data_IF_487565244389
#
_entry.id   IF_487565244389
#
_cell.length_a   1.000
_cell.length_b   1.000
_cell.length_c   1.000
_cell.angle_alpha   90.00
_cell.angle_beta   90.00
_cell.angle_gamma   90.00
#
_symmetry.space_group_name_H-M   'P 1'
#
loop_
_entity.id
_entity.type
_entity.pdbx_description
1 polymer ?
#
# COMPACT_ATOMS: atom_id res chain seq x y z
N UNK A 1 -20.94 -14.52 15.23
CA UNK A 1 -20.31 -15.89 16.22
C UNK A 1 -20.81 -16.02 17.55
N UNK A 2 -21.06 -15.20 18.21
CA UNK A 2 -22.07 -15.81 19.23
C UNK A 2 -22.84 -16.41 19.21
N UNK A 3 -24.04 -15.92 18.07
CA UNK A 3 -25.30 -16.22 18.24
C UNK A 3 -24.99 -18.45 17.72
N UNK A 4 -23.99 -18.49 17.04
CA UNK A 4 -23.60 -20.13 16.43
C UNK A 4 -23.59 -21.25 17.48
N UNK A 5 -23.38 -20.70 19.17
CA UNK A 5 -22.60 -21.33 19.88
C UNK A 5 -24.39 -21.66 20.51
N UNK A 6 -23.85 -23.02 21.26
CA UNK A 6 -25.13 -23.84 21.78
C UNK A 6 -24.52 -23.05 23.54
N UNK A 7 -25.99 -22.79 24.24
CA UNK A 7 -25.96 -22.87 25.61
C UNK A 7 -24.89 -23.64 26.14
N UNK A 8 -24.06 -22.93 26.93
CA UNK A 8 -23.05 -24.01 27.60
C UNK A 8 -21.89 -23.80 26.85
N UNK A 9 -22.02 -23.67 25.76
CA UNK A 9 -20.66 -24.28 24.81
C UNK A 9 -19.38 -22.94 25.20
N UNK A 10 -18.22 -23.36 24.61
CA UNK A 10 -16.73 -22.85 24.74
C UNK A 10 -16.79 -21.96 22.94
N UNK A 11 -15.81 -21.35 23.00
CA UNK A 11 -15.23 -20.90 22.06
C UNK A 11 -13.66 -20.65 21.99
N UNK A 12 -12.78 -20.92 21.44
CA UNK A 12 -11.37 -20.75 21.24
C UNK A 12 -11.27 -19.61 20.09
N UNK A 13 -10.47 -18.17 20.19
CA UNK A 13 -10.22 -17.32 19.09
C UNK A 13 -8.77 -16.80 19.46
N UNK A 14 -8.12 -16.98 17.46
CA UNK A 14 -6.64 -16.41 18.13
C UNK A 14 -6.68 -15.62 16.88
N UNK A 15 -6.18 -14.83 17.24
CA UNK A 15 -5.75 -13.34 16.66
C UNK A 15 -4.73 -12.77 17.11
N UNK A 16 -4.35 -11.62 16.19
CA UNK A 16 -2.95 -10.80 16.44
C UNK A 16 -3.53 -9.24 15.52
N UNK A 17 -3.73 -8.22 16.62
CA UNK A 17 -4.39 -6.91 16.65
C UNK A 17 -3.03 -6.53 15.71
N UNK A 18 -1.70 -6.58 16.20
CA UNK A 18 -0.76 -5.97 15.10
C UNK A 18 -0.94 -6.56 13.73
N UNK A 19 -1.50 -7.38 13.23
CA UNK A 19 -1.84 -7.80 11.91
C UNK A 19 -2.80 -7.29 11.05
N UNK A 20 -3.74 -6.45 12.02
CA UNK A 20 -5.12 -5.88 11.44
C UNK A 20 -4.61 -4.32 10.22
N UNK A 21 -4.58 -5.24 9.05
CA UNK A 21 -4.46 -4.32 8.08
C UNK A 21 -5.57 -4.45 6.73
N UNK A 22 -6.74 -4.61 7.25
CA UNK A 22 -7.37 -4.87 6.08
C UNK A 22 -8.92 -3.96 6.60
N UNK A 23 -8.83 -3.04 7.11
CA UNK A 23 -10.09 -2.19 7.77
C UNK A 23 -10.11 -1.23 6.58
N UNK A 24 -9.61 -0.56 5.36
CA UNK A 24 -10.10 -0.03 4.15
C UNK A 24 -11.35 -1.34 3.54
N UNK A 25 -11.17 -2.64 3.82
CA UNK A 25 -12.21 -3.65 3.57
C UNK A 25 -13.10 -4.16 4.74
N UNK A 26 -13.61 -2.86 5.26
CA UNK A 26 -14.41 -3.24 6.37
C UNK A 26 -14.08 -3.84 7.65
N UNK A 27 -13.02 -4.04 7.99
CA UNK A 27 -12.77 -4.97 9.09
C UNK A 27 -12.57 -4.03 10.33
N UNK A 28 -13.01 -4.86 11.41
CA UNK A 28 -13.13 -3.56 12.85
C UNK A 28 -11.71 -4.36 13.28
N UNK A 29 -10.79 -2.60 13.30
CA UNK A 29 -9.74 -3.22 14.49
C UNK A 29 -9.96 -3.22 15.78
N UNK A 30 -11.27 -3.22 16.45
CA UNK A 30 -11.45 -3.46 17.54
C UNK A 30 -11.96 -4.82 17.98
N UNK A 31 -12.55 -5.62 17.17
CA UNK A 31 -13.36 -6.86 17.08
C UNK A 31 -12.26 -7.79 18.19
N UNK A 32 -11.10 -7.85 17.86
CA UNK A 32 -10.47 -9.49 18.27
C UNK A 32 -10.67 -8.71 19.92
N UNK A 33 -9.60 -7.17 20.08
CA UNK A 33 -10.03 -6.70 21.09
C UNK A 33 -11.44 -6.81 22.24
N UNK A 34 -12.21 -6.83 21.80
CA UNK A 34 -13.95 -6.56 22.11
C UNK A 34 -13.93 -7.71 22.68
N UNK A 35 -13.49 -8.98 21.97
CA UNK A 35 -13.47 -10.52 22.46
C UNK A 35 -12.63 -10.83 23.52
N UNK A 36 -11.45 -10.56 23.45
CA UNK A 36 -10.28 -10.49 24.06
C UNK A 36 -10.42 -9.56 25.50
N UNK A 37 -10.93 -8.61 25.74
CA UNK A 37 -11.25 -8.21 26.96
C UNK A 37 -12.86 -8.19 27.64
N UNK A 38 -13.44 -9.29 26.48
CA UNK A 38 -15.03 -10.20 27.01
C UNK A 38 -15.10 -10.35 28.44
N UNK A 39 -15.89 -9.99 29.17
CA UNK A 39 -16.47 -10.83 30.48
C UNK A 39 -16.70 -12.49 30.30
N UNK A 40 -16.16 -12.90 31.04
CA UNK A 40 -15.87 -14.66 30.91
C UNK A 40 -14.82 -15.31 29.78
N UNK A 41 -13.89 -14.49 29.28
CA UNK A 41 -12.84 -14.41 28.61
C UNK A 41 -11.43 -14.72 29.50
N UNK A 42 -10.72 -15.63 29.15
CA UNK A 42 -9.82 -16.51 29.65
C UNK A 42 -8.41 -15.86 28.47
N UNK A 43 -7.60 -15.33 29.42
CA UNK A 43 -6.30 -14.25 27.97
C UNK A 43 -5.26 -15.62 27.49
N UNK A 44 -4.52 -15.76 26.96
CA UNK A 44 -3.34 -16.24 26.79
C UNK A 44 -2.22 -15.09 25.82
N UNK A 45 -1.65 -15.37 26.08
CA UNK A 45 -0.58 -14.75 25.34
C UNK A 45 0.32 -15.88 24.15
N UNK A 46 0.77 -15.56 23.06
CA UNK A 46 1.62 -16.24 22.33
C UNK A 46 2.97 -15.27 21.94
N UNK A 47 3.63 -15.08 22.26
CA UNK A 47 4.80 -14.33 22.34
C UNK A 47 5.67 -14.64 21.40
N UNK A 48 5.81 -16.11 21.06
CA UNK A 48 6.79 -16.80 20.80
C UNK A 48 7.11 -16.78 19.20
N UNK A 49 7.69 -16.61 18.16
CA UNK A 49 7.05 -16.71 17.04
C UNK A 49 8.36 -18.09 16.41
N UNK A 50 7.81 -18.51 15.95
CA UNK A 50 8.26 -20.17 15.54
C UNK A 50 8.97 -19.86 14.11
N UNK A 51 8.35 -18.73 13.14
CA UNK A 51 8.92 -18.36 12.16
C UNK A 51 10.20 -18.20 11.58
N UNK A 52 10.55 -16.78 12.39
CA UNK A 52 11.55 -15.79 12.26
C UNK A 52 12.64 -16.09 12.65
N UNK A 53 13.53 -15.88 12.13
CA UNK A 53 15.34 -15.74 12.97
C UNK A 53 15.16 -14.46 13.71
N UNK A 54 16.10 -14.41 14.82
CA UNK A 54 16.54 -13.64 15.79
C UNK A 54 16.61 -11.97 15.23
N UNK A 55 17.49 -12.05 14.19
CA UNK A 55 17.65 -10.67 13.84
C UNK A 55 16.41 -10.14 12.77
N UNK A 56 15.44 -11.13 12.45
CA UNK A 56 14.24 -10.57 11.75
C UNK A 56 13.40 -10.05 12.61
N UNK A 57 13.13 -11.11 13.99
CA UNK A 57 12.18 -10.64 15.16
C UNK A 57 12.59 -9.49 16.08
N UNK A 58 14.18 -9.46 15.78
CA UNK A 58 14.36 -7.73 16.62
C UNK A 58 14.43 -6.78 16.01
N UNK A 59 14.03 -6.64 14.56
CA UNK A 59 13.75 -5.96 13.73
C UNK A 59 11.96 -5.79 13.97
N UNK A 60 11.15 -6.87 13.68
CA UNK A 60 9.79 -6.62 14.07
C UNK A 60 9.87 -6.21 15.55
N UNK A 61 10.13 -6.53 16.48
CA UNK A 61 10.26 -5.87 18.02
C UNK A 61 10.04 -3.92 18.55
N UNK A 62 10.31 -3.43 17.50
CA UNK A 62 10.08 -1.96 16.62
C UNK A 62 8.80 -1.99 16.91
N UNK A 63 8.00 -2.73 15.72
CA UNK A 63 6.27 -2.61 16.36
C UNK A 63 5.77 -3.25 17.22
N UNK A 64 6.18 -4.31 17.65
CA UNK A 64 5.47 -5.40 18.50
C UNK A 64 6.94 -5.66 19.63
N UNK A 65 6.87 -4.58 20.54
CA UNK A 65 7.67 -5.11 21.46
C UNK A 65 7.74 -6.46 22.28
N UNK A 66 7.11 -6.86 22.51
CA UNK A 66 6.52 -7.91 23.21
C UNK A 66 6.60 -9.83 22.36
N UNK A 67 7.06 -9.58 20.99
CA UNK A 67 6.96 -10.41 20.25
C UNK A 67 8.78 -11.28 20.72
N UNK A 68 8.86 -12.53 21.08
CA UNK A 68 10.15 -13.04 20.90
C UNK A 68 10.47 -14.64 19.75
N UNK A 69 11.84 -14.22 20.14
CA UNK A 69 12.05 -15.72 19.29
C UNK A 69 12.80 -16.89 20.25
N UNK A 70 12.46 -18.47 19.62
CA UNK A 70 12.44 -19.59 20.29
C UNK A 70 14.39 -19.19 20.52
N UNK A 71 14.53 -19.99 21.87
CA UNK A 71 16.18 -19.97 22.08
C UNK A 71 16.88 -20.91 20.95
N UNK A 72 16.45 -21.83 20.33
CA UNK A 72 17.30 -22.66 19.41
C UNK A 72 17.14 -22.12 17.97
N UNK A 73 17.13 -20.90 17.74
CA UNK A 73 17.08 -20.31 16.14
C UNK A 73 18.06 -19.58 15.31
N UNK A 74 17.82 -19.71 14.21
CA UNK A 74 19.31 -18.89 13.61
C UNK A 74 19.11 -17.81 13.68
N UNK A 75 20.46 -17.06 13.83
CA UNK A 75 20.98 -15.61 13.72
C UNK A 75 19.93 -14.52 12.95
N UNK A 76 19.51 -15.41 11.61
CA UNK A 76 18.94 -14.53 10.46
C UNK A 76 19.86 -13.64 9.99
N UNK A 77 19.15 -13.19 8.44
CA UNK A 77 20.60 -12.19 7.75
C UNK A 77 19.38 -10.83 7.62
N UNK A 78 19.98 -9.45 7.65
CA UNK A 78 19.32 -8.41 6.93
C UNK A 78 20.63 -7.46 6.08
N UNK A 79 20.03 -7.83 4.90
CA UNK A 79 20.47 -6.93 3.97
C UNK A 79 19.81 -5.79 3.06
N UNK A 80 20.55 -4.84 3.34
CA UNK A 80 20.14 -3.37 2.43
C UNK A 80 20.74 -3.23 1.39
N UNK A 81 20.33 -2.20 0.53
CA UNK A 81 20.73 -2.24 -0.57
C UNK A 81 21.15 -3.67 -1.84
N UNK A 82 20.02 -4.52 -1.69
CA UNK A 82 20.53 -5.61 -2.92
C UNK A 82 19.65 -5.27 -3.96
N UNK A 83 20.14 -5.67 -4.99
CA UNK A 83 19.77 -5.92 -6.31
C UNK A 83 19.16 -6.45 -6.79
N UNK A 84 18.47 -6.79 -7.91
CA UNK A 84 17.06 -7.43 -8.66
C UNK A 84 17.90 -8.93 -8.80
N UNK A 85 19.34 -8.59 -9.30
CA UNK A 85 20.27 -9.71 -9.93
C UNK A 85 20.21 -10.50 -8.35
N UNK A 86 19.74 -10.42 -7.26
CA UNK A 86 20.26 -10.85 -6.24
C UNK A 86 19.07 -11.65 -5.76
N UNK A 87 17.67 -11.83 -6.29
CA UNK A 87 16.34 -12.25 -6.27
C UNK A 87 16.70 -13.59 -6.93
N UNK A 88 16.58 -14.60 -5.97
CA UNK A 88 16.48 -16.14 -7.03
C UNK A 88 15.22 -17.06 -6.81
N UNK A 89 15.31 -18.26 -7.28
CA UNK A 89 13.86 -19.02 -7.51
C UNK A 89 12.89 -19.29 -6.33
N UNK A 90 11.81 -19.26 -5.84
CA UNK A 90 11.37 -19.58 -4.69
C UNK A 90 11.28 -18.32 -3.84
N UNK A 91 12.67 -17.23 -3.66
CA UNK A 91 12.27 -16.05 -2.72
C UNK A 91 10.47 -15.16 -3.15
N UNK A 92 10.17 -14.78 -2.33
CA UNK A 92 8.85 -13.38 -2.44
C UNK A 92 9.34 -12.20 -2.32
N UNK A 93 8.78 -11.44 -2.85
CA UNK A 93 9.02 -10.40 -3.42
C UNK A 93 8.00 -9.66 -2.84
N UNK A 94 8.11 -8.23 -2.13
CA UNK A 94 6.87 -7.48 -1.14
C UNK A 94 6.79 -5.94 -1.63
N UNK A 95 5.70 -5.61 -2.10
CA UNK A 95 5.80 -4.30 -2.18
C UNK A 95 4.46 -3.65 -1.49
N UNK A 96 4.32 -2.28 -1.41
CA UNK A 96 2.92 -1.49 -0.70
C UNK A 96 2.05 -1.44 -2.04
N UNK A 97 2.47 -1.07 -2.71
CA UNK A 97 1.82 -1.13 -4.26
C UNK A 97 2.25 -1.95 -5.80
N UNK A 98 0.83 -2.26 -6.33
CA UNK A 98 1.03 -3.07 -7.23
C UNK A 98 2.21 -2.72 -8.52
N UNK A 99 2.12 -1.48 -8.97
CA UNK A 99 3.00 -0.80 -10.07
C UNK A 99 4.58 -1.30 -9.61
N UNK A 100 4.78 -0.92 -8.78
CA UNK A 100 6.41 -1.75 -8.42
C UNK A 100 6.70 -3.05 -8.94
N UNK A 101 5.28 -3.91 -8.55
CA UNK A 101 5.33 -5.41 -8.67
C UNK A 101 5.59 -6.00 -10.06
N UNK A 102 4.64 -5.15 -10.54
CA UNK A 102 4.67 -5.29 -12.26
C UNK A 102 6.05 -5.18 -12.81
N UNK A 103 6.52 -4.23 -12.21
CA UNK A 103 8.13 -3.90 -12.82
C UNK A 103 9.38 -4.67 -12.63
N UNK A 104 8.93 -5.17 -11.38
CA UNK A 104 10.03 -5.46 -10.54
C UNK A 104 9.74 -7.59 -11.76
N UNK A 105 8.45 -7.93 -12.35
CA UNK A 105 7.78 -9.07 -12.93
C UNK A 105 8.47 -8.87 -14.23
N UNK A 106 8.49 -7.44 -14.81
CA UNK A 106 9.39 -7.47 -16.28
C UNK A 106 10.71 -7.63 -16.23
N UNK A 107 11.28 -7.03 -14.89
CA UNK A 107 12.59 -6.56 -15.08
C UNK A 107 13.27 -8.20 -14.94
N UNK A 108 12.73 -9.02 -13.71
CA UNK A 108 13.24 -10.79 -13.48
C UNK A 108 12.54 -11.64 -14.53
N UNK A 109 12.04 -11.09 -15.61
CA UNK A 109 11.61 -12.01 -17.10
C UNK A 109 12.77 -11.78 -18.01
N UNK A 110 13.06 -10.13 -17.76
CA UNK A 110 14.09 -9.56 -18.43
C UNK A 110 16.11 -10.64 -18.35
N UNK A 111 15.59 -10.98 -16.88
CA UNK A 111 16.83 -11.67 -16.37
C UNK A 111 16.57 -13.21 -16.61
N UNK A 112 15.66 -13.49 -17.36
CA UNK A 112 15.01 -15.10 -17.28
C UNK A 112 14.96 -15.87 -15.80
N UNK A 113 14.57 -14.74 -15.16
CA UNK A 113 14.38 -15.09 -13.78
C UNK A 113 13.07 -15.74 -13.29
N UNK A 114 12.21 -16.80 -13.28
CA UNK A 114 10.51 -17.22 -13.51
C UNK A 114 9.93 -16.90 -12.38
N UNK A 115 8.78 -16.13 -12.64
CA UNK A 115 8.15 -15.41 -11.70
C UNK A 115 6.86 -15.21 -11.90
N UNK A 116 6.02 -14.29 -10.50
CA UNK A 116 4.78 -14.58 -11.15
C UNK A 116 3.72 -13.28 -10.36
N UNK A 117 2.94 -13.11 -10.48
CA UNK A 117 1.83 -11.97 -9.26
C UNK A 117 0.81 -13.03 -8.35
N UNK A 118 1.36 -13.01 -6.88
CA UNK A 118 0.07 -13.43 -6.41
C UNK A 118 -1.19 -12.16 -6.25
N UNK A 119 -2.38 -12.80 -7.46
CA UNK A 119 -3.13 -12.13 -7.55
C UNK A 119 -4.41 -12.27 -6.92
N UNK A 120 -5.12 -11.92 -6.67
CA UNK A 120 -6.98 -11.51 -5.95
C UNK A 120 -7.40 -12.57 -7.12
N UNK A 121 -8.40 -13.30 -6.90
CA UNK A 121 -9.99 -13.44 -8.11
C UNK A 121 -10.49 -11.91 -8.38
N UNK A 122 -10.42 -11.71 -9.32
CA UNK A 122 -11.25 -9.72 -9.83
C UNK A 122 -10.55 -9.01 -10.03
N UNK A 123 -8.49 -9.16 -9.49
CA UNK A 123 -7.85 -8.41 -10.17
C UNK A 123 -7.37 -8.75 -11.55
N UNK A 124 -7.16 -9.19 -11.94
CA UNK A 124 -7.35 -9.47 -13.79
C UNK A 124 -8.61 -8.96 -14.35
N UNK A 125 -9.59 -9.01 -13.90
CA UNK A 125 -10.78 -8.41 -14.69
C UNK A 125 -11.21 -6.89 -14.25
N UNK A 126 -10.63 -6.71 -13.20
CA UNK A 126 -10.74 -5.33 -13.08
C UNK A 126 -9.47 -4.61 -14.01
N UNK A 127 -8.41 -5.17 -14.19
CA UNK A 127 -7.50 -4.73 -15.06
C UNK A 127 -7.95 -4.30 -16.39
N UNK A 128 -8.52 -6.02 -17.00
CA UNK A 128 -9.01 -6.29 -17.86
C UNK A 128 -10.55 -4.84 -18.27
N UNK A 129 -11.34 -4.73 -17.11
CA UNK A 129 -12.50 -3.66 -17.45
C UNK A 129 -11.87 -2.23 -17.32
N UNK A 130 -10.56 -2.14 -16.84
CA UNK A 130 -10.60 -0.38 -17.34
C UNK A 130 -9.96 -0.42 -18.98
N UNK A 131 -9.25 -1.61 -19.16
CA UNK A 131 -8.88 -1.66 -20.68
C UNK A 131 -9.91 -1.73 -21.69
N UNK A 132 -10.91 -2.22 -21.15
CA UNK A 132 -11.95 -2.19 -21.81
C UNK A 132 -12.92 -1.01 -22.02
N UNK A 133 -12.85 -0.29 -21.03
CA UNK A 133 -14.04 0.51 -21.06
C UNK A 133 -13.02 2.10 -21.76
N UNK A 134 -11.67 1.96 -21.76
CA UNK A 134 -10.72 3.20 -22.68
C UNK A 134 -10.14 2.92 -23.59
N UNK A 135 -10.29 1.51 -24.17
CA UNK A 135 -9.67 1.31 -25.58
C UNK A 135 -10.80 1.62 -26.87
N UNK A 136 -10.26 2.05 -27.65
CA UNK A 136 -11.05 1.82 -28.93
C UNK A 136 -10.70 0.72 -29.91
N UNK A 137 -9.97 0.45 -30.05
CA UNK A 137 -9.87 -0.99 -31.07
C UNK A 137 -8.23 -1.62 -30.15
N UNK A 138 -9.09 -3.33 -30.28
CA UNK A 138 -7.83 -4.13 -29.73
C UNK A 138 -6.78 -4.15 -30.48
N UNK A 139 -6.68 -3.34 -31.75
CA UNK A 139 -5.96 -3.80 -32.64
C UNK A 139 -4.59 -2.35 -32.91
N UNK A 140 -5.16 -1.27 -31.82
CA UNK A 140 -4.19 -0.14 -31.69
C UNK A 140 -3.55 -0.38 -31.00
N UNK A 141 -2.44 0.51 -30.99
CA UNK A 141 -0.95 0.81 -30.30
C UNK A 141 -1.21 0.81 -28.91
N UNK A 142 -0.10 1.05 -27.87
CA UNK A 142 -0.37 1.48 -26.35
C UNK A 142 0.12 2.96 -26.62
N UNK A 143 0.51 3.47 -27.67
CA UNK A 143 1.01 4.68 -28.07
C UNK A 143 0.80 6.10 -27.60
N UNK A 144 1.37 7.17 -27.24
CA UNK A 144 0.22 8.32 -27.42
C UNK A 144 0.09 9.02 -28.25
N UNK A 145 -0.48 8.22 -28.93
CA UNK A 145 -1.53 8.78 -30.00
C UNK A 145 -2.90 9.30 -29.41
N UNK A 146 -3.69 10.54 -30.13
CA UNK A 146 -5.22 10.37 -29.73
C UNK A 146 -6.14 9.50 -29.90
N UNK A 147 -5.99 8.34 -30.29
CA UNK A 147 -6.76 7.08 -29.81
C UNK A 147 -6.32 5.89 -28.76
N UNK A 148 -5.07 6.34 -28.50
CA UNK A 148 -4.04 5.00 -27.68
C UNK A 148 -4.86 4.94 -26.47
N UNK A 149 -4.57 3.76 -25.94
CA UNK A 149 -4.81 3.10 -24.53
C UNK A 149 -4.53 4.16 -23.49
N UNK A 150 -3.22 4.09 -23.88
CA UNK A 150 -2.63 5.00 -22.57
C UNK A 150 -3.36 6.33 -22.39
N UNK A 151 -2.95 7.56 -23.66
CA UNK A 151 -3.13 8.80 -23.52
C UNK A 151 -4.76 8.56 -22.71
N UNK A 152 -5.99 7.92 -22.87
CA UNK A 152 -7.31 7.85 -22.71
C UNK A 152 -7.37 7.67 -21.03
N UNK A 153 -6.67 6.29 -20.46
CA UNK A 153 -6.28 6.03 -19.33
C UNK A 153 -5.62 7.53 -18.48
N UNK A 154 -4.95 8.03 -18.95
CA UNK A 154 -5.04 9.24 -18.23
C UNK A 154 -5.84 10.55 -18.71
N UNK A 155 -6.04 10.77 -19.34
CA UNK A 155 -7.30 11.37 -19.62
C UNK A 155 -8.08 11.01 -18.49
N UNK A 156 -8.69 10.02 -18.16
CA UNK A 156 -9.72 9.59 -17.18
C UNK A 156 -9.16 9.35 -15.77
N UNK A 157 -7.85 10.09 -15.97
CA UNK A 157 -7.06 9.90 -14.03
C UNK A 157 -7.07 11.82 -13.89
N UNK A 158 -7.47 12.30 -15.30
CA UNK A 158 -7.28 13.80 -14.71
C UNK A 158 -8.88 14.17 -14.49
N UNK A 159 -9.63 13.45 -15.41
CA UNK A 159 -10.71 13.48 -14.82
C UNK A 159 -11.61 13.72 -13.59
N UNK A 160 -10.98 12.38 -13.32
CA UNK A 160 -11.17 11.50 -11.81
C UNK A 160 -10.74 12.69 -10.62
N UNK A 161 -9.73 13.18 -10.95
CA UNK A 161 -8.49 13.97 -10.03
C UNK A 161 -9.59 15.43 -10.09
N UNK A 162 -10.32 15.78 -11.34
CA UNK A 162 -11.10 17.43 -11.47
C UNK A 162 -12.45 17.25 -11.12
N UNK A 163 -12.56 15.97 -11.09
CA UNK A 163 -14.23 15.66 -9.81
C UNK A 163 -14.09 16.18 -8.47
N UNK A 164 -12.75 15.84 -7.86
CA UNK A 164 -12.80 16.14 -6.98
C UNK A 164 -12.71 17.71 -6.14
N UNK A 165 -12.10 18.26 -7.47
CA UNK A 165 -11.81 19.80 -7.19
C UNK A 165 -12.87 20.49 -7.02
N UNK A 166 -14.14 19.94 -8.09
CA UNK A 166 -15.41 20.58 -8.58
C UNK A 166 -15.93 20.27 -7.13
N UNK A 167 -15.65 19.32 -6.45
CA UNK A 167 -16.29 19.22 -5.23
C UNK A 167 -15.56 19.71 -3.57
N UNK A 168 -15.01 20.31 -4.11
CA UNK A 168 -14.59 21.28 -3.47
C UNK A 168 -13.17 21.19 -2.56
N UNK A 169 -12.35 19.85 -2.83
CA UNK A 169 -11.11 19.66 -3.03
C UNK A 169 -9.82 20.49 -3.44
N UNK A 170 -9.01 20.60 -2.76
CA UNK A 170 -8.11 21.08 -3.04
C UNK A 170 -7.03 20.14 -4.01
N UNK A 171 -5.96 20.94 -4.62
CA UNK A 171 -5.27 19.72 -5.46
C UNK A 171 -4.49 18.46 -5.18
N UNK A 172 -3.78 18.89 -3.65
CA UNK A 172 -3.60 17.70 -2.86
C UNK A 172 -4.11 16.97 -2.86
N UNK A 173 -5.16 17.83 -2.11
CA UNK A 173 -6.23 16.51 -1.42
C UNK A 173 -6.91 15.29 -2.42
N UNK A 174 -7.22 16.50 -3.67
CA UNK A 174 -7.57 15.36 -5.13
C UNK A 174 -6.86 14.41 -5.55
N UNK A 175 -5.74 14.82 -5.58
CA UNK A 175 -4.89 13.68 -6.05
C UNK A 175 -4.14 12.60 -5.15
N UNK A 176 -4.56 13.01 -3.73
CA UNK A 176 -4.61 12.31 -2.50
C UNK A 176 -5.48 11.22 -2.45
N UNK A 177 -6.69 11.84 -3.26
CA UNK A 177 -7.71 10.82 -2.31
C UNK A 177 -7.58 9.01 -3.09
N UNK A 178 -8.45 8.72 -2.39
CA UNK A 178 -7.85 6.72 -2.68
C UNK A 178 -8.56 6.37 -4.31
N UNK A 179 -9.65 7.18 -4.82
CA UNK A 179 -9.71 6.46 -6.37
C UNK A 179 -8.71 7.10 -7.30
N UNK A 180 -8.14 8.31 -6.82
CA UNK A 180 -7.11 8.70 -8.32
C UNK A 180 -5.79 8.06 -7.90
N UNK A 181 -5.44 7.88 -6.59
CA UNK A 181 -3.94 6.89 -6.43
C UNK A 181 -4.48 5.36 -6.52
N UNK A 182 -5.73 5.02 -6.37
CA UNK A 182 -6.15 3.55 -7.22
C UNK A 182 -5.98 4.00 -8.78
N UNK A 183 -6.70 4.26 -9.32
CA UNK A 183 -6.60 5.01 -10.71
C UNK A 183 -4.73 4.75 -10.89
N UNK A 184 -4.30 5.74 -10.47
CA UNK A 184 -3.17 5.81 -10.95
C UNK A 184 -2.05 4.60 -11.03
N UNK A 185 -2.48 3.48 -10.11
CA UNK A 185 -1.36 2.80 -9.57
C UNK A 185 -1.69 1.54 -10.48
N UNK A 186 -3.14 1.42 -11.12
CA UNK A 186 -3.28 0.40 -12.18
C UNK A 186 -2.95 1.16 -13.34
N UNK A 187 -2.94 1.90 -13.82
CA UNK A 187 -2.26 2.94 -15.01
C UNK A 187 -1.03 2.54 -15.12
N UNK A 188 -0.09 2.99 -14.04
CA UNK A 188 1.64 2.61 -14.13
C UNK A 188 1.75 0.74 -13.96
N UNK A 189 0.95 -0.07 -13.66
CA UNK A 189 0.82 -1.53 -13.42
C UNK A 189 0.95 -1.86 -14.75
N UNK A 190 -0.34 -1.40 -15.86
CA UNK A 190 -0.51 -0.77 -17.41
C UNK A 190 0.59 -1.29 -18.17
N UNK A 191 1.03 0.33 -17.91
CA UNK A 191 2.00 1.00 -18.47
C UNK A 191 3.35 -0.02 -18.12
N UNK A 192 3.85 -0.44 -17.24
CA UNK A 192 5.09 -1.67 -16.88
C UNK A 192 4.82 -3.03 -17.72
N UNK A 193 3.77 -3.54 -17.60
CA UNK A 193 3.04 -4.64 -18.20
C UNK A 193 3.25 -4.59 -19.83
N UNK A 194 2.84 -3.35 -20.67
CA UNK A 194 2.64 -3.09 -21.40
C UNK A 194 4.29 -2.62 -22.44
N UNK A 195 4.91 -2.60 -21.52
CA UNK A 195 6.43 -1.68 -21.96
C UNK A 195 6.81 -2.84 -23.35
N UNK A 196 6.76 -4.15 -23.51
CA UNK A 196 6.84 -4.76 -24.73
C UNK A 196 5.92 -5.08 -25.43
N UNK A 197 4.65 -4.47 -25.25
CA UNK A 197 3.31 -5.15 -26.37
C UNK A 197 3.42 -3.81 -27.58
N UNK A 198 2.98 -4.22 -28.42
CA UNK A 198 2.60 -3.81 -29.17
C UNK A 198 1.21 -2.82 -29.23
N UNK A 199 -0.13 -3.83 -29.11
CA UNK A 199 -0.73 -3.56 -29.50
C UNK A 199 -2.19 -4.35 -27.82
N UNK A 200 -3.37 -3.65 -27.82
CA UNK A 200 -3.59 -4.16 -26.77
C UNK A 200 -4.60 -5.39 -26.89
N UNK A 201 -4.58 -6.44 -27.74
CA UNK A 201 -4.14 -7.21 -27.82
C UNK A 201 -3.48 -8.81 -27.04
N UNK A 202 -2.13 -7.69 -27.32
CA UNK A 202 -1.15 -8.53 -26.87
C UNK A 202 -0.81 -8.06 -25.03
N UNK A 203 -1.52 -6.71 -24.80
CA UNK A 203 -1.50 -6.58 -23.25
C UNK A 203 -2.41 -7.52 -22.29
N UNK A 204 -3.56 -7.25 -23.17
CA UNK A 204 -4.42 -8.33 -22.48
C UNK A 204 -3.70 -10.09 -22.50
N UNK A 205 -3.49 -10.35 -23.46
CA UNK A 205 -2.76 -11.76 -23.32
C UNK A 205 -1.45 -11.74 -22.02
N UNK A 206 -1.19 -10.91 -22.40
CA UNK A 206 0.35 -10.71 -21.32
C UNK A 206 -0.07 -10.75 -20.08
N UNK A 207 -1.40 -9.94 -19.44
CA UNK A 207 -1.95 -10.27 -18.64
C UNK A 207 -2.42 -11.54 -17.41
N UNK A 208 -2.96 -11.95 -18.48
CA UNK A 208 -3.62 -13.23 -18.44
C UNK A 208 -2.52 -14.36 -17.90
N UNK A 209 -0.94 -14.29 -18.60
CA UNK A 209 0.01 -14.94 -17.77
C UNK A 209 0.52 -14.77 -16.84
N UNK A 210 0.05 -13.13 -16.20
CA UNK A 210 1.31 -12.86 -15.18
C UNK A 210 0.79 -13.39 -13.67
N UNK A 211 -0.25 -13.63 -13.45
CA UNK A 211 -1.02 -14.23 -12.50
C UNK A 211 -0.94 -15.93 -12.36
N UNK A 212 -0.68 -16.60 -12.88
CA UNK A 212 -0.18 -17.97 -13.39
C UNK A 212 0.94 -18.39 -12.56
N UNK A 213 0.55 -18.72 -11.34
CA UNK A 213 1.72 -19.50 -10.47
C UNK A 213 2.72 -20.01 -11.14
N UNK A 214 3.94 -20.17 -11.08
CA UNK A 214 4.68 -21.26 -11.72
C UNK A 214 5.61 -21.73 -10.32
N UNK A 215 5.49 -23.00 -10.40
CA UNK A 215 6.25 -24.09 -9.31
C UNK A 215 7.59 -23.42 -9.34
N UNK A 216 8.45 -23.45 -8.00
CA UNK A 216 9.97 -22.94 -7.36
C UNK A 216 10.04 -21.42 -8.94
N UNK A 217 8.83 -20.41 -8.82
CA UNK A 217 8.89 -19.40 -9.21
C UNK A 217 9.37 -18.05 -7.92
N UNK A 218 9.97 -17.21 -8.60
CA UNK A 218 9.41 -16.15 -7.46
C UNK A 218 8.32 -15.29 -7.07
N UNK A 219 7.64 -15.30 -6.16
CA UNK A 219 6.28 -15.08 -5.67
C UNK A 219 6.39 -13.41 -5.57
N UNK A 220 5.80 -12.70 -6.31
CA UNK A 220 5.53 -11.00 -6.52
C UNK A 220 4.03 -11.09 -5.77
N UNK A 221 4.47 -9.89 -4.65
CA UNK A 221 2.49 -9.88 -3.89
C UNK A 221 2.80 -8.56 -3.34
N UNK A 222 1.61 -7.73 -3.21
CA UNK A 222 1.81 -6.75 -1.89
C UNK A 222 1.73 -7.35 -0.77
N UNK A 223 1.72 -6.54 0.21
CA UNK A 223 2.20 -6.72 1.99
C UNK A 223 0.76 -7.77 1.99
N UNK A 224 -0.14 -6.72 1.60
CA UNK A 224 -1.68 -6.70 2.34
C UNK A 224 -2.12 -8.76 1.47
N UNK A 225 -1.65 -8.55 0.32
CA UNK A 225 -2.20 -10.06 -0.18
C UNK A 225 -0.96 -11.20 0.40
N UNK A 226 0.37 -11.03 0.68
CA UNK A 226 1.26 -11.51 1.34
C UNK A 226 0.71 -11.98 2.82
N UNK A 227 -0.46 -11.45 3.49
CA UNK A 227 -0.57 -11.96 4.59
C UNK A 227 -1.00 -13.15 4.66
N UNK A 228 -0.50 -14.37 5.66
CA UNK A 228 -0.63 -15.66 5.50
C UNK A 228 0.25 -16.81 4.67
N UNK A 229 1.36 -15.56 4.09
CA UNK A 229 2.38 -16.31 3.40
C UNK A 229 3.68 -16.16 4.05
N UNK A 230 4.18 -17.25 3.64
CA UNK A 230 5.53 -16.71 3.78
C UNK A 230 7.03 -17.72 3.00
N UNK A 231 8.32 -16.87 3.55
CA UNK A 231 9.36 -17.91 2.67
C UNK A 231 10.90 -17.58 3.16
N UNK A 232 11.33 -17.96 2.88
CA UNK A 232 12.82 -18.45 3.32
C UNK A 232 13.54 -16.91 3.20
N UNK A 233 13.76 -16.68 2.05
CA UNK A 233 14.23 -14.92 1.44
C UNK A 233 12.69 -14.54 1.02
N UNK A 234 13.01 -13.19 2.04
CA UNK A 234 12.14 -12.21 1.07
C UNK A 234 12.95 -10.89 0.65
N UNK A 235 12.49 -9.99 -0.13
CA UNK A 235 12.81 -8.88 -0.72
C UNK A 235 11.68 -7.79 -0.87
N UNK A 236 11.86 -6.95 -0.45
CA UNK A 236 11.07 -5.67 -0.02
C UNK A 236 11.92 -4.65 -1.03
N UNK A 237 11.41 -4.28 -1.67
CA UNK A 237 10.94 -3.32 -2.81
C UNK A 237 10.50 -2.06 -3.11
N UNK A 238 11.12 -0.73 -3.01
CA UNK A 238 10.55 0.90 -2.85
C UNK A 238 10.14 0.39 -1.43
N UNK A 239 11.22 0.34 -0.34
CA UNK A 239 10.72 0.21 0.96
C UNK A 239 10.19 2.00 1.53
N UNK A 240 10.90 2.96 0.69
CA UNK A 240 10.40 4.41 0.91
C UNK A 240 8.82 4.59 0.68
N UNK A 241 7.83 3.09 0.38
CA UNK A 241 6.62 3.46 -0.05
C UNK A 241 5.75 3.00 1.45
N UNK A 242 6.64 3.16 2.35
CA UNK A 242 6.08 1.92 3.80
C UNK A 242 6.65 3.00 5.11
N UNK A 243 5.85 4.12 6.13
CA UNK A 243 4.55 3.86 5.47
C UNK A 243 3.84 4.81 4.34
N UNK A 244 2.84 4.96 4.06
CA UNK A 244 2.08 5.86 3.05
C UNK A 244 1.85 7.23 3.70
N UNK A 245 2.46 8.36 3.00
CA UNK A 245 2.80 9.30 3.67
C UNK A 245 1.74 10.11 3.73
N UNK A 246 0.08 9.65 3.11
CA UNK A 246 -1.22 10.17 3.13
C UNK A 246 -1.87 9.82 3.86
N UNK A 247 -1.54 8.84 5.39
CA UNK A 247 -2.45 8.80 6.54
C UNK A 247 -2.99 10.04 7.04
N UNK A 248 -4.53 10.03 7.08
CA UNK A 248 -4.87 11.49 8.18
C UNK A 248 -5.71 10.88 8.80
N UNK A 249 -5.77 9.47 9.42
CA UNK A 249 -6.37 8.73 10.99
C UNK A 249 -5.13 8.30 11.65
N UNK A 250 -5.27 8.27 12.72
CA UNK A 250 -4.25 7.23 13.42
C UNK A 250 -4.38 6.40 13.38
N UNK A 251 -5.56 5.56 13.03
CA UNK A 251 -5.45 4.17 12.54
C UNK A 251 -5.26 3.96 11.72
N UNK A 252 -5.39 5.02 10.48
CA UNK A 252 -4.64 4.53 9.34
C UNK A 252 -2.69 4.65 9.54
N UNK A 253 -2.19 5.33 10.21
CA UNK A 253 -0.94 5.22 10.78
C UNK A 253 -0.39 3.82 11.78
N UNK A 254 -1.68 3.25 12.42
CA UNK A 254 -1.23 2.30 13.12
C UNK A 254 -1.13 1.17 12.12
N UNK A 255 -2.54 0.92 10.82
CA UNK A 255 -2.62 0.11 10.14
C UNK A 255 -1.10 0.11 8.85
N UNK A 256 -0.57 1.64 8.75
CA UNK A 256 0.83 1.16 8.68
C UNK A 256 1.88 0.74 9.19
N UNK A 257 1.68 1.07 9.97
CA UNK A 257 3.02 0.15 11.57
C UNK A 257 2.58 -1.15 11.16
N UNK A 258 1.43 -1.63 11.36
CA UNK A 258 1.22 -3.20 11.30
C UNK A 258 1.47 -3.45 9.95
N UNK A 259 1.12 -2.79 8.76
CA UNK A 259 2.00 -3.42 7.57
C UNK A 259 2.99 -3.94 7.43
N UNK A 260 4.35 -2.87 7.88
CA UNK A 260 5.62 -3.00 7.94
C UNK A 260 5.62 -4.38 8.81
N UNK A 261 5.31 -4.52 9.61
CA UNK A 261 5.54 -5.65 11.03
C UNK A 261 5.16 -7.07 10.26
N UNK A 262 3.99 -6.89 9.52
CA UNK A 262 3.36 -7.85 8.58
C UNK A 262 4.45 -8.54 7.37
N UNK A 263 5.05 -6.90 6.61
CA UNK A 263 5.80 -7.73 5.84
C UNK A 263 7.40 -8.07 6.20
N UNK A 264 7.89 -7.82 7.10
CA UNK A 264 8.96 -8.41 7.76
C UNK A 264 8.98 -9.76 8.22
N UNK A 265 8.00 -10.09 9.01
CA UNK A 265 7.31 -11.61 9.60
C UNK A 265 6.85 -12.14 8.71
N UNK A 266 7.14 -11.89 7.03
CA UNK A 266 6.85 -12.26 6.41
C UNK A 266 8.16 -13.44 6.01
N UNK A 267 9.63 -13.13 6.42
CA UNK A 267 10.87 -14.01 6.01
C UNK A 267 10.89 -14.79 7.07
N UNK A 268 11.64 -16.10 7.12
CA UNK A 268 12.16 -16.67 7.82
C UNK A 268 13.41 -17.00 8.28
N UNK A 269 14.26 -16.57 7.16
CA UNK A 269 15.58 -16.29 7.63
C UNK A 269 16.05 -15.26 7.03
N UNK A 270 15.91 -14.74 5.81
CA UNK A 270 16.76 -13.32 5.23
C UNK A 270 15.44 -12.20 4.63
N UNK A 271 15.66 -11.37 5.21
CA UNK A 271 15.39 -10.15 4.89
C UNK A 271 16.45 -9.10 4.11
N UNK A 272 15.68 -8.88 2.84
CA UNK A 272 16.20 -7.81 1.79
C UNK A 272 15.40 -6.50 1.56
N UNK A 273 16.24 -5.32 1.68
CA UNK A 273 15.68 -4.55 1.09
C UNK A 273 16.00 -4.02 -0.06
N UNK A 274 15.57 -4.06 -1.25
CA UNK A 274 16.16 -3.62 -2.86
C UNK A 274 16.25 -2.40 -3.02
N UNK A 275 17.30 -1.92 -3.49
CA UNK A 275 17.88 -0.82 -3.57
C UNK A 275 16.76 -0.13 -4.79
N UNK A 276 16.36 1.16 -4.59
CA UNK A 276 15.07 2.01 -4.93
C UNK A 276 15.74 2.58 -6.69
N UNK A 277 17.20 2.07 -6.77
CA UNK A 277 17.70 3.41 -8.26
C UNK A 277 16.96 2.36 -9.42
N UNK A 278 16.41 1.24 -9.46
CA UNK A 278 16.28 0.02 -10.66
C UNK A 278 14.69 0.21 -10.64
N UNK A 279 14.02 0.51 -9.40
CA UNK A 279 12.64 0.49 -9.23
C UNK A 279 11.39 1.53 -9.80
N UNK A 280 12.44 2.97 -9.63
CA UNK A 280 11.23 3.91 -8.70
C UNK A 280 11.12 4.87 -10.28
N UNK A 281 9.66 4.16 -10.62
CA UNK A 281 8.86 4.99 -11.44
C UNK A 281 8.41 6.23 -10.37
N UNK A 282 8.50 5.94 -9.27
CA UNK A 282 7.84 6.89 -8.16
C UNK A 282 8.82 7.73 -7.17
N UNK A 283 10.26 7.54 -7.87
CA UNK A 283 10.85 8.83 -7.91
C UNK A 283 10.41 10.38 -7.67
N UNK A 284 9.64 10.32 -8.68
CA UNK A 284 8.34 11.29 -9.03
C UNK A 284 7.90 11.35 -8.16
N UNK A 285 6.81 10.37 -7.84
CA UNK A 285 5.54 10.69 -6.51
C UNK A 285 6.37 11.00 -5.43
N UNK A 286 7.48 10.49 -4.70
CA UNK A 286 7.98 11.38 -3.59
C UNK A 286 8.02 12.55 -3.16
N UNK A 287 8.81 13.58 -3.99
CA UNK A 287 9.02 15.24 -4.24
C UNK A 287 8.16 16.08 -5.27
N UNK A 288 7.34 15.42 -6.08
CA UNK A 288 6.34 16.13 -7.24
C UNK A 288 5.34 15.31 -7.57
N UNK A 289 4.27 14.44 -6.38
CA UNK A 289 3.09 14.44 -7.23
C UNK A 289 2.67 15.07 -8.29
N UNK A 290 2.55 16.34 -7.74
CA UNK A 290 1.74 17.37 -7.97
C UNK A 290 2.59 18.14 -9.65
N UNK A 291 3.80 17.86 -9.36
CA UNK A 291 4.27 17.93 -10.61
C UNK A 291 3.83 16.63 -11.88
N UNK A 292 4.09 16.02 -11.64
CA UNK A 292 3.33 14.36 -12.41
C UNK A 292 2.31 14.68 -12.93
N UNK A 293 1.44 15.07 -12.50
CA UNK A 293 -0.13 15.50 -12.46
C UNK A 293 0.10 16.64 -13.66
N UNK A 294 0.58 17.55 -12.99
CA UNK A 294 0.79 18.76 -13.87
C UNK A 294 1.13 18.63 -15.56
N UNK A 295 2.90 17.46 -15.85
CA UNK A 295 3.05 17.10 -16.84
C UNK A 295 1.84 15.78 -17.59
N UNK A 296 1.04 15.28 -16.55
CA UNK A 296 0.50 14.55 -17.14
C UNK A 296 -0.71 15.02 -18.14
N UNK A 297 -1.15 16.30 -17.19
CA UNK A 297 -2.65 17.20 -18.12
C UNK A 297 -1.96 17.79 -18.56
N UNK A 298 -0.81 18.22 -18.99
CA UNK A 298 -0.16 19.45 -20.13
C UNK A 298 0.17 18.44 -21.34
N UNK A 299 0.32 17.51 -20.77
CA UNK A 299 0.73 16.42 -22.04
C UNK A 299 -0.91 15.69 -23.23
N UNK A 300 -1.56 15.56 -21.71
CA UNK A 300 -3.25 15.04 -22.26
C UNK A 300 -3.68 16.38 -22.97
N UNK A 301 -3.98 17.53 -22.31
CA UNK A 301 -4.44 18.48 -22.98
C UNK A 301 -3.84 19.14 -24.29
N UNK A 302 -2.76 18.87 -24.78
CA UNK A 302 -1.64 19.12 -26.22
C UNK A 302 -2.31 17.73 -26.94
N UNK A 303 -2.64 16.97 -26.30
CA UNK A 303 -2.68 15.76 -27.30
C UNK A 303 -4.40 15.78 -28.17
N UNK A 304 -5.31 16.09 -26.56
CA UNK A 304 -7.04 16.25 -27.13
C UNK A 304 -7.17 17.18 -27.29
N UNK A 305 -6.34 18.47 -27.48
CA UNK A 305 -6.96 19.75 -28.07
C UNK A 305 -7.79 20.31 -26.60
N UNK A 306 -7.69 19.73 -25.09
CA UNK A 306 -8.55 20.18 -24.58
C UNK A 306 -7.73 21.06 -23.64
N UNK A 307 -8.56 22.31 -22.91
CA UNK A 307 -8.55 23.34 -21.77
C UNK A 307 -8.52 22.53 -20.91
N UNK A 308 -8.25 22.43 -19.41
CA UNK A 308 -8.47 22.05 -18.25
C UNK A 308 -8.18 23.56 -17.45
N UNK A 309 -8.73 24.34 -16.92
CA UNK A 309 -8.57 25.60 -16.20
C UNK A 309 -7.63 25.08 -14.79
N UNK A 310 -6.57 25.45 -14.96
CA UNK A 310 -5.62 25.07 -13.37
C UNK A 310 -6.41 25.65 -12.74
N UNK A 311 -6.75 24.55 -11.52
CA UNK A 311 -6.98 25.05 -10.17
C UNK A 311 -6.44 26.34 -9.59
N UNK A 312 -6.74 27.53 -8.89
CA UNK A 312 -6.02 28.69 -8.88
C UNK A 312 -5.56 28.22 -7.36
N UNK A 313 -4.39 27.90 -6.95
CA UNK A 313 -3.55 28.08 -5.51
C UNK A 313 -4.08 28.84 -4.63
N UNK A 314 -5.64 28.93 -4.73
CA UNK A 314 -6.23 29.69 -3.73
C UNK A 314 -5.72 28.64 -2.02
N UNK A 315 -4.84 29.30 -1.24
CA UNK A 315 -5.28 28.81 0.55
C UNK A 315 -5.90 29.73 0.73
N UNK A 316 -6.94 28.36 0.84
CA UNK A 316 -7.96 28.58 1.55
C UNK A 316 -7.70 28.81 2.80
N UNK A 317 -8.07 29.41 3.90
CA UNK A 317 -8.13 29.91 4.93
C UNK A 317 -9.01 28.97 5.78
N UNK A 318 -9.28 28.10 6.51
CA UNK A 318 -10.19 27.40 7.08
C UNK A 318 -11.65 28.18 7.28
N UNK A 319 -12.19 27.75 6.87
CA UNK A 319 -14.14 28.07 7.26
C UNK A 319 -14.06 27.94 8.76
N UNK A 320 -14.15 28.90 9.69
CA UNK A 320 -14.78 28.85 10.84
C UNK A 320 -15.95 28.08 10.78
N UNK A 321 -16.24 27.23 11.15
CA UNK A 321 -17.68 26.58 11.34
C UNK A 321 -18.43 27.82 12.16
N UNK A 322 -19.20 28.05 11.55
CA UNK A 322 -20.14 28.61 12.12
C UNK A 322 -21.18 27.64 13.77
N UNK A 323 -20.91 27.55 14.81
CA UNK A 323 -20.92 27.07 15.89
C UNK A 323 -22.74 27.62 16.08
N UNK A 324 -23.62 26.69 15.76
CA UNK A 324 -24.85 26.81 16.10
C UNK A 324 -24.98 27.21 17.72
N UNK A 325 -25.57 28.07 18.36
CA UNK A 325 -25.45 28.53 19.53
C UNK A 325 -26.75 27.54 19.85
N UNK A 326 -26.29 27.04 21.21
CA UNK A 326 -27.13 25.55 22.06
C UNK A 326 -27.08 26.61 23.32
N UNK A 327 -27.60 26.81 23.96
CA UNK A 327 -27.97 27.28 25.18
C UNK A 327 -27.18 26.56 27.01
N UNK A 328 -26.59 27.31 27.31
CA UNK A 328 -26.00 25.98 28.38
C UNK A 328 -27.12 26.32 29.34
N UNK A 329 -26.99 24.61 29.76
CA UNK A 329 -27.74 24.37 31.22
C UNK A 329 -26.76 24.44 32.03
N UNK A 330 -26.65 24.85 33.42
CA UNK A 330 -25.74 25.01 34.22
C UNK A 330 -25.47 23.85 35.33
N UNK A 331 -24.30 23.44 35.39
CA UNK A 331 -23.70 22.91 36.99
C UNK A 331 -22.44 22.11 36.86
N UNK A 332 -21.29 23.20 37.63
CA UNK A 332 -20.27 23.01 38.55
C UNK A 332 -20.13 21.77 38.61
N UNK A 333 -18.55 21.58 38.97
CA UNK A 333 -17.75 21.55 39.41
C UNK A 333 -16.09 21.46 39.12
N UNK A 334 -15.27 22.19 39.18
CA UNK A 334 -13.85 22.44 38.87
C UNK A 334 -12.96 21.72 39.18
N UNK A 335 -12.24 21.14 38.19
CA UNK A 335 -10.58 21.10 38.43
C UNK A 335 -9.79 21.51 37.51
N UNK A 336 -8.85 22.55 37.44
CA UNK A 336 -8.00 22.94 36.29
C UNK A 336 -6.73 21.49 36.05
N UNK A 337 -6.80 21.40 34.82
CA UNK A 337 -5.60 20.86 34.26
C UNK A 337 -5.51 21.42 33.04
N UNK A 338 -4.12 22.70 32.88
CA UNK A 338 -3.89 23.21 32.00
C UNK A 338 -2.47 21.81 31.42
N UNK A 339 -2.76 20.78 29.87
CA UNK A 339 -1.57 20.31 29.69
C UNK A 339 -1.77 21.46 28.39
N UNK A 340 -0.48 21.59 28.04
CA UNK A 340 0.18 22.18 26.66
C UNK A 340 0.63 21.26 25.96
N UNK A 341 -0.20 20.70 25.02
CA UNK A 341 0.31 19.58 23.59
C UNK A 341 1.23 20.13 23.43
N UNK A 342 2.32 20.16 23.24
CA UNK A 342 3.88 20.06 22.43
C UNK A 342 3.62 20.07 20.89
N UNK A 343 3.46 21.24 19.71
CA UNK A 343 3.46 20.88 18.92
C UNK A 343 4.95 20.63 18.02
N UNK A 344 5.86 20.04 18.95
CA UNK A 344 7.30 19.47 18.55
C UNK A 344 7.10 18.07 18.33
N UNK A 345 6.39 17.26 18.93
CA UNK A 345 6.41 15.65 18.58
C UNK A 345 6.08 15.50 17.29
N UNK A 346 5.53 15.88 16.59
CA UNK A 346 5.21 15.57 14.69
C UNK A 346 6.53 15.71 13.86
N UNK A 347 7.76 16.22 14.45
CA UNK A 347 9.12 16.15 13.88
C UNK A 347 9.76 15.01 13.86
N UNK A 348 9.77 14.38 15.24
CA UNK A 348 10.37 13.45 15.60
C UNK A 348 10.56 11.99 15.25
N UNK A 349 8.97 11.75 14.71
CA UNK A 349 8.78 10.43 14.59
C UNK A 349 8.63 9.99 13.09
N UNK A 350 8.90 11.19 12.07
CA UNK A 350 9.27 11.73 10.60
C UNK A 350 10.71 10.97 10.51
N UNK A 351 11.49 11.75 11.27
CA UNK A 351 13.31 11.90 11.45
C UNK A 351 13.34 10.59 11.64
N UNK A 352 12.94 9.94 13.10
CA UNK A 352 13.23 8.63 13.48
C UNK A 352 13.32 7.48 12.39
N UNK A 353 12.37 7.43 11.66
CA UNK A 353 11.98 6.59 10.62
C UNK A 353 12.78 6.61 9.26
N UNK A 354 13.30 7.95 8.65
CA UNK A 354 14.21 8.55 7.80
C UNK A 354 15.54 8.19 8.03
N UNK A 355 16.46 8.59 9.17
CA UNK A 355 17.41 8.36 10.00
C UNK A 355 17.74 6.81 10.12
N UNK A 356 16.66 5.97 10.09
CA UNK A 356 16.67 4.45 10.42
C UNK A 356 16.84 3.89 8.91
N UNK A 357 16.23 4.31 8.32
CA UNK A 357 16.22 3.74 6.49
C UNK A 357 17.53 4.26 6.09
N UNK A 358 18.47 5.50 6.60
CA UNK A 358 19.92 5.84 6.58
C UNK A 358 21.20 5.11 7.49
N UNK A 359 20.68 4.50 8.18
CA UNK A 359 21.37 3.57 9.21
C UNK A 359 21.43 2.53 8.78
#
# INVERSE_FOLDING_TARGET
MKRCIKRGGRYIVCGDENQAINQFAGASSTAFLDLYNGPKTTQFELPISYRCDKSIIKLAQRFVPGIMTREEVGEGLIRRETLIKDIKPNDMVLCRLNSPLYMCYSRLMDLNIPCYIKGKEGELDELKKLINTYKEDENLGLDWKENGLFPNLYKALIEERNSYIENGYDNIEAINSQSVQYLYDNIQSLIAIGRKCQTVSELKHRLENIFIEIENGVCLSTIHKAKGLEADTVHIICPSLMPMKNTVTPIEEQQEQNLIYVAYTRAKHTLNFVSEGDFNPVKSLNNDIVDTFDYIEDRVCKLFKISYKKPKNTIIQPKKKRGKKINPIIRSTTTNVKTAVDRKNKKSTKNKIMDFLNQ
#
